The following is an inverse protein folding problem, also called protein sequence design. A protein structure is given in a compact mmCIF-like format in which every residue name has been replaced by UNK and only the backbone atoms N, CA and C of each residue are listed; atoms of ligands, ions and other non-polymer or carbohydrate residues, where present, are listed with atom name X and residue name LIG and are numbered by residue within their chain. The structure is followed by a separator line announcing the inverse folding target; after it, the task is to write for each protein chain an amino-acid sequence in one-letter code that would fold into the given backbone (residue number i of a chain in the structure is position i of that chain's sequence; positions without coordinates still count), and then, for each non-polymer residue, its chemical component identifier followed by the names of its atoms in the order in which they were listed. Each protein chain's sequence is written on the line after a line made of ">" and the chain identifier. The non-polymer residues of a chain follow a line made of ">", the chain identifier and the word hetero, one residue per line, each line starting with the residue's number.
data_IF_373423736927
#
_entry.id   IF_373423736927
#
_cell.length_a   1.000
_cell.length_b   1.000
_cell.length_c   1.000
_cell.angle_alpha   90.00
_cell.angle_beta   90.00
_cell.angle_gamma   90.00
#
_symmetry.space_group_name_H-M   'P 1'
#
loop_
_entity.id
_entity.type
_entity.pdbx_description
1 polymer ?
#
# COMPACT_ATOMS: atom_id res chain seq x y z
N UNK A 1 27.60 27.86 35.13
CA UNK A 1 28.31 28.73 34.57
C UNK A 1 27.26 29.21 32.95
N UNK A 2 26.91 30.57 33.22
CA UNK A 2 25.88 31.19 32.01
C UNK A 2 27.11 31.85 30.96
N UNK A 3 26.40 31.58 29.89
CA UNK A 3 26.98 32.89 28.49
C UNK A 3 26.62 33.92 28.66
N UNK A 4 26.77 34.84 27.86
CA UNK A 4 26.10 35.98 27.75
C UNK A 4 25.23 36.07 26.56
N UNK A 5 25.40 34.85 25.35
CA UNK A 5 24.04 34.58 24.69
C UNK A 5 23.10 33.99 25.46
N UNK A 6 22.14 34.22 25.45
CA UNK A 6 20.71 33.26 26.10
C UNK A 6 20.79 32.30 25.56
N UNK A 7 19.97 30.75 26.33
CA UNK A 7 19.93 29.55 25.61
C UNK A 7 19.43 30.02 24.15
N UNK A 8 20.33 29.81 23.41
CA UNK A 8 19.41 30.02 22.12
C UNK A 8 19.56 28.84 21.14
N UNK A 9 19.83 27.22 22.51
CA UNK A 9 19.84 26.34 21.62
C UNK A 9 19.57 24.71 22.76
N UNK A 10 18.84 24.14 22.47
CA UNK A 10 17.86 23.05 23.02
C UNK A 10 19.53 21.98 23.55
N UNK A 11 20.18 21.86 24.38
CA UNK A 11 20.77 20.97 24.28
C UNK A 11 20.83 19.48 24.40
N UNK A 12 21.55 19.00 23.10
CA UNK A 12 21.74 17.67 22.55
C UNK A 12 21.82 17.03 24.13
N UNK A 13 20.78 15.45 24.27
CA UNK A 13 21.19 15.00 25.78
C UNK A 13 22.06 13.71 25.21
N UNK A 14 23.63 14.56 25.96
CA UNK A 14 24.85 13.96 25.34
C UNK A 14 25.43 13.38 27.23
N UNK A 15 25.24 11.82 27.68
CA UNK A 15 26.25 11.26 27.63
C UNK A 15 25.50 10.01 27.36
N UNK A 16 25.00 9.72 25.85
CA UNK A 16 24.80 8.35 25.57
C UNK A 16 26.17 7.61 25.17
N UNK A 17 26.45 6.10 26.45
CA UNK A 17 27.99 5.92 26.24
C UNK A 17 28.06 4.91 25.02
N UNK A 18 29.38 5.53 24.21
CA UNK A 18 29.71 5.16 23.10
C UNK A 18 29.65 3.32 22.38
N UNK A 19 29.92 2.80 23.70
CA UNK A 19 30.05 1.19 24.48
C UNK A 19 28.77 0.83 24.76
N UNK A 20 27.48 1.38 23.84
CA UNK A 20 26.20 0.53 24.23
C UNK A 20 26.15 -0.69 23.39
N UNK A 21 26.26 -1.68 24.04
CA UNK A 21 26.57 -3.26 23.29
C UNK A 21 25.38 -3.65 22.51
N UNK A 22 25.41 -4.47 21.89
CA UNK A 22 24.45 -4.98 21.20
C UNK A 22 23.77 -5.61 21.60
N UNK A 23 22.41 -5.82 21.48
CA UNK A 23 21.21 -6.53 22.37
C UNK A 23 21.06 -7.60 22.02
N UNK A 24 21.33 -8.70 22.73
CA UNK A 24 20.81 -10.07 22.34
C UNK A 24 19.54 -10.80 22.79
N UNK A 25 19.04 -9.72 23.63
CA UNK A 25 17.76 -10.57 24.20
C UNK A 25 16.52 -9.53 23.72
N UNK A 26 15.46 -9.64 23.95
CA UNK A 26 14.21 -8.73 23.45
C UNK A 26 13.88 -7.67 25.08
N UNK A 27 14.36 -7.79 25.69
CA UNK A 27 14.41 -6.93 26.85
C UNK A 27 15.01 -6.22 26.93
N UNK A 28 16.75 -6.27 26.77
CA UNK A 28 17.57 -5.45 25.85
C UNK A 28 17.62 -4.65 24.74
N UNK A 29 16.95 -5.18 23.69
CA UNK A 29 16.81 -4.23 22.20
C UNK A 29 15.37 -3.55 23.00
N UNK A 30 14.78 -3.41 23.81
CA UNK A 30 13.49 -3.19 24.83
C UNK A 30 13.72 -1.52 25.21
N UNK A 31 15.23 -2.12 25.86
CA UNK A 31 16.11 -0.95 26.93
C UNK A 31 16.48 0.11 25.92
N UNK A 32 16.89 -0.46 24.95
CA UNK A 32 17.96 0.18 23.45
C UNK A 32 16.85 1.58 22.91
N UNK A 33 15.91 0.84 22.64
CA UNK A 33 14.87 1.70 22.07
C UNK A 33 13.87 2.29 22.29
N UNK A 34 13.83 2.02 23.98
CA UNK A 34 13.11 3.11 24.83
C UNK A 34 14.40 4.33 25.05
N UNK A 35 15.80 4.50 25.32
CA UNK A 35 17.00 4.87 25.41
C UNK A 35 16.99 6.15 24.27
N UNK A 36 16.61 5.00 23.02
CA UNK A 36 16.87 6.15 21.77
C UNK A 36 15.60 6.34 21.47
N UNK A 37 14.38 6.27 21.77
CA UNK A 37 13.40 6.88 21.99
C UNK A 37 13.26 7.95 22.17
N UNK A 38 13.70 8.38 24.05
CA UNK A 38 13.69 9.75 24.35
C UNK A 38 14.31 10.98 23.55
N UNK A 39 15.15 10.37 23.18
CA UNK A 39 15.79 11.34 21.83
C UNK A 39 15.44 11.59 20.20
N UNK A 40 14.38 10.76 19.81
CA UNK A 40 13.63 10.67 18.67
C UNK A 40 13.29 12.04 18.26
N UNK A 41 13.06 13.16 19.12
CA UNK A 41 12.82 14.24 18.94
C UNK A 41 13.91 15.39 17.89
N UNK A 42 15.34 14.93 18.04
CA UNK A 42 16.32 14.93 17.38
C UNK A 42 17.25 14.15 16.35
N UNK A 43 16.16 13.04 16.16
CA UNK A 43 16.75 12.05 14.93
C UNK A 43 15.83 12.13 13.69
N UNK A 44 16.31 12.70 12.81
CA UNK A 44 15.59 12.62 11.45
C UNK A 44 15.59 11.18 10.95
N UNK A 45 13.58 10.52 10.73
CA UNK A 45 13.34 9.24 10.19
C UNK A 45 13.90 8.25 11.58
N UNK A 46 13.58 8.19 13.08
CA UNK A 46 13.76 7.42 13.24
C UNK A 46 13.09 6.22 13.57
N UNK A 47 11.50 6.42 13.41
CA UNK A 47 10.98 5.43 13.30
C UNK A 47 11.14 4.40 11.61
N UNK A 48 11.45 4.78 10.92
CA UNK A 48 11.82 4.41 9.34
C UNK A 48 13.38 3.61 9.96
N UNK A 49 13.88 4.28 10.51
CA UNK A 49 15.69 3.57 10.72
C UNK A 49 15.14 2.58 11.85
N UNK A 50 14.57 2.45 13.21
CA UNK A 50 14.06 1.49 13.84
C UNK A 50 13.05 0.69 13.59
N UNK A 51 12.19 0.87 12.17
CA UNK A 51 11.27 -0.30 12.14
C UNK A 51 11.76 -1.85 12.28
N UNK A 52 13.41 -1.98 12.10
CA UNK A 52 14.06 -3.15 11.61
C UNK A 52 13.97 -3.86 12.98
N UNK A 53 14.07 -3.32 14.18
CA UNK A 53 14.15 -3.66 15.14
C UNK A 53 13.03 -3.52 16.03
N UNK A 54 11.97 -2.43 15.84
CA UNK A 54 11.04 -3.06 16.47
C UNK A 54 9.82 -4.45 15.85
N UNK A 55 9.91 -4.85 14.63
CA UNK A 55 9.86 -5.90 14.22
C UNK A 55 10.02 -6.93 14.80
N UNK A 56 11.17 -6.90 15.64
CA UNK A 56 12.17 -8.58 16.50
C UNK A 56 11.45 -8.20 17.81
N UNK A 57 11.12 -7.13 18.40
CA UNK A 57 10.27 -7.09 19.46
C UNK A 57 8.95 -7.22 19.73
N UNK A 58 8.21 -8.04 18.47
CA UNK A 58 7.13 -8.45 18.58
C UNK A 58 6.99 -9.59 19.24
N UNK A 59 5.32 -9.74 19.84
CA UNK A 59 5.12 -10.98 20.64
C UNK A 59 5.18 -12.41 19.70
N UNK A 60 5.59 -12.04 18.59
CA UNK A 60 4.97 -13.58 17.70
C UNK A 60 6.78 -13.63 16.97
N UNK A 61 7.68 -12.58 17.43
CA UNK A 61 8.82 -12.87 16.80
C UNK A 61 9.92 -13.77 18.05
N UNK A 62 10.96 -14.53 16.90
CA UNK A 62 11.59 -15.14 17.58
C UNK A 62 12.73 -15.26 18.75
N UNK A 63 13.00 -15.98 19.58
CA UNK A 63 14.44 -15.23 20.03
C UNK A 63 15.53 -16.60 20.00
N UNK A 64 16.44 -16.56 19.24
CA UNK A 64 17.85 -15.71 19.61
C UNK A 64 17.41 -14.58 18.65
N UNK A 65 17.62 -12.81 19.16
CA UNK A 65 17.01 -11.87 17.94
C UNK A 65 18.07 -12.50 16.44
N UNK A 66 17.24 -11.87 15.39
CA UNK A 66 17.84 -11.99 13.78
C UNK A 66 18.55 -10.57 13.61
N UNK A 67 20.14 -10.90 13.58
CA UNK A 67 21.30 -9.89 13.06
C UNK A 67 21.19 -10.04 11.94
N UNK A 68 20.11 -9.36 11.10
CA UNK A 68 20.61 -9.44 9.33
C UNK A 68 21.33 -8.01 9.55
N UNK A 69 21.44 -7.76 8.22
CA UNK A 69 22.54 -6.68 7.23
C UNK A 69 21.59 -5.10 7.42
N UNK A 70 19.89 -5.28 7.51
CA UNK A 70 19.14 -4.84 8.16
C UNK A 70 19.04 -4.46 9.52
N UNK A 71 18.93 -4.87 10.52
CA UNK A 71 18.99 -4.86 11.90
C UNK A 71 20.27 -4.32 12.43
N UNK A 72 21.39 -4.71 12.06
CA UNK A 72 22.32 -4.12 12.25
C UNK A 72 22.70 -2.65 11.59
N UNK A 73 22.34 -2.66 10.13
CA UNK A 73 22.26 -1.06 9.63
C UNK A 73 21.59 -0.28 10.35
N UNK A 74 19.86 -0.68 10.84
CA UNK A 74 19.59 -0.13 11.84
C UNK A 74 20.24 0.42 13.41
N UNK A 75 20.92 -0.79 13.84
CA UNK A 75 21.49 -0.39 15.35
C UNK A 75 22.49 0.43 15.66
N UNK A 76 23.74 0.86 14.22
CA UNK A 76 24.45 1.40 13.49
C UNK A 76 23.64 3.07 13.58
N UNK A 77 23.30 2.90 12.52
CA UNK A 77 22.72 4.24 11.88
C UNK A 77 21.77 5.14 13.23
N UNK A 78 21.12 4.70 14.40
CA UNK A 78 20.47 4.94 15.27
C UNK A 78 21.55 5.76 16.22
N UNK A 79 22.67 4.24 16.68
CA UNK A 79 24.11 4.68 17.21
C UNK A 79 24.65 6.16 16.65
N UNK A 80 25.01 6.31 15.38
CA UNK A 80 25.46 7.37 14.68
C UNK A 80 24.82 8.71 14.70
N UNK A 81 23.52 8.71 14.87
CA UNK A 81 22.82 9.60 14.98
C UNK A 81 22.70 9.99 16.15
N UNK A 82 22.68 9.43 17.01
CA UNK A 82 22.41 10.12 18.51
C UNK A 82 23.86 10.68 19.05
N UNK A 83 24.72 10.28 18.01
CA UNK A 83 26.23 10.61 18.36
C UNK A 83 26.14 12.41 17.72
N UNK A 84 25.99 12.23 16.27
CA UNK A 84 25.70 13.23 14.98
C UNK A 84 24.32 14.37 15.69
N UNK A 85 23.85 14.19 16.57
CA UNK A 85 22.12 14.76 16.71
C UNK A 85 22.79 16.19 16.85
N UNK A 86 21.77 17.10 15.69
CA UNK A 86 21.76 18.60 15.37
C UNK A 86 21.33 19.11 16.85
N UNK A 87 21.96 20.64 17.09
CA UNK A 87 21.17 21.04 18.18
C UNK A 87 19.71 21.76 17.59
N UNK A 88 19.19 21.55 18.33
CA UNK A 88 17.60 22.33 18.11
C UNK A 88 17.29 23.38 18.46
N UNK A 89 16.69 24.64 17.76
CA UNK A 89 16.55 25.78 18.03
C UNK A 89 15.17 25.54 19.10
N UNK A 90 14.95 26.55 20.07
CA UNK A 90 14.18 26.81 20.66
C UNK A 90 12.66 27.79 19.87
N UNK A 91 11.69 27.28 20.05
CA UNK A 91 10.38 28.03 19.73
C UNK A 91 10.34 29.29 20.13
N UNK A 92 10.00 30.15 19.06
CA UNK A 92 9.72 31.49 18.97
C UNK A 92 8.74 31.86 18.69
N UNK A 93 7.71 31.85 19.42
CA UNK A 93 6.11 32.40 19.08
C UNK A 93 5.93 33.35 17.98
N UNK A 94 6.37 34.05 18.05
CA UNK A 94 6.55 35.46 17.35
C UNK A 94 7.05 35.07 15.61
N UNK A 95 7.74 33.90 15.31
CA UNK A 95 8.03 33.98 14.33
C UNK A 95 6.75 32.47 13.34
N UNK A 96 6.49 32.20 11.96
CA UNK A 96 5.99 31.33 11.85
C UNK A 96 6.75 29.91 11.89
N UNK A 97 5.53 29.11 11.56
CA UNK A 97 6.77 28.01 11.21
C UNK A 97 5.84 27.24 10.65
N UNK A 98 7.59 26.28 9.99
CA UNK A 98 7.27 25.21 8.81
C UNK A 98 7.40 24.09 9.22
N UNK A 99 7.01 22.74 8.58
CA UNK A 99 6.35 21.94 8.72
C UNK A 99 6.66 21.05 7.31
N UNK A 100 8.06 20.36 7.23
CA UNK A 100 7.58 19.35 6.32
C UNK A 100 8.15 17.91 6.46
N UNK A 101 7.11 17.28 5.34
CA UNK A 101 6.67 16.13 5.79
C UNK A 101 7.04 15.07 4.62
N UNK A 102 7.54 14.00 4.71
CA UNK A 102 7.84 12.39 4.08
C UNK A 102 7.35 11.51 4.09
N UNK A 103 7.17 10.89 3.43
CA UNK A 103 6.41 9.43 3.77
C UNK A 103 7.44 8.41 3.14
N UNK A 104 7.52 7.30 4.08
CA UNK A 104 8.20 6.39 2.66
C UNK A 104 8.39 4.85 4.16
N UNK A 105 8.45 4.16 2.97
CA UNK A 105 8.29 2.64 3.66
C UNK A 105 6.85 2.39 5.02
N UNK A 106 5.74 3.34 4.53
CA UNK A 106 4.40 2.99 5.53
C UNK A 106 5.09 3.82 6.87
N UNK A 107 5.81 4.67 6.60
CA UNK A 107 6.48 5.76 8.13
C UNK A 107 6.43 7.23 7.60
N UNK A 108 5.58 8.40 8.33
CA UNK A 108 5.75 9.40 8.36
C UNK A 108 7.02 9.99 8.87
N UNK A 109 7.34 10.65 8.50
CA UNK A 109 8.89 11.54 8.80
C UNK A 109 8.60 13.26 8.94
N UNK A 110 9.14 13.82 9.71
CA UNK A 110 8.92 15.28 9.91
C UNK A 110 9.47 16.39 10.23
N UNK A 111 10.22 17.38 10.22
CA UNK A 111 10.97 18.02 10.53
C UNK A 111 9.96 19.40 10.78
N UNK A 112 9.59 20.21 11.97
CA UNK A 112 9.40 21.33 12.59
C UNK A 112 10.45 22.47 12.26
N UNK A 113 10.99 23.50 11.63
CA UNK A 113 11.66 24.48 11.42
C UNK A 113 10.94 25.84 11.49
N UNK A 114 12.03 26.97 12.30
CA UNK A 114 11.70 28.39 12.22
C UNK A 114 12.63 29.11 11.44
N UNK A 115 13.05 29.87 10.84
CA UNK A 115 13.76 30.82 10.40
C UNK A 115 14.67 31.45 10.93
N UNK A 116 15.72 30.99 11.15
CA UNK A 116 17.06 31.71 12.06
C UNK A 116 18.54 32.23 10.57
N UNK A 117 18.53 33.58 10.74
CA UNK A 117 19.04 34.27 9.87
C UNK A 117 18.39 33.83 8.27
N UNK A 118 19.33 33.51 7.35
CA UNK A 118 19.29 32.83 6.35
C UNK A 118 18.49 31.33 5.87
N UNK A 119 18.40 30.72 6.85
CA UNK A 119 18.65 29.24 6.96
C UNK A 119 17.31 28.97 7.63
N UNK A 120 17.30 28.11 7.60
CA UNK A 120 15.58 26.95 8.17
C UNK A 120 16.53 26.22 9.47
N UNK A 121 15.86 26.55 11.19
CA UNK A 121 16.71 25.80 11.73
C UNK A 121 15.59 25.07 12.68
N UNK A 122 15.84 23.59 12.78
CA UNK A 122 15.17 22.57 13.10
C UNK A 122 14.82 22.66 14.34
N UNK A 123 13.29 22.82 14.63
CA UNK A 123 12.81 22.74 16.09
C UNK A 123 12.68 21.49 16.99
N UNK A 124 11.80 20.42 15.89
CA UNK A 124 11.62 19.20 16.31
C UNK A 124 11.51 17.88 14.92
N UNK A 125 11.91 17.03 15.23
CA UNK A 125 11.92 15.98 14.10
C UNK A 125 10.77 15.18 14.86
N UNK A 126 9.73 14.92 13.96
CA UNK A 126 8.98 13.56 14.11
C UNK A 126 8.77 12.72 13.45
N UNK A 127 8.35 11.21 13.87
CA UNK A 127 8.69 10.37 12.85
C UNK A 127 7.68 8.79 13.18
N UNK A 128 6.24 8.69 12.46
CA UNK A 128 5.51 7.79 12.94
C UNK A 128 4.93 6.61 11.51
N UNK A 129 4.82 5.81 12.58
CA UNK A 129 4.20 4.61 11.17
C UNK A 129 2.80 4.89 11.03
N UNK A 130 2.41 4.78 9.84
CA UNK A 130 0.76 4.67 9.35
C UNK A 130 0.01 3.50 9.62
N UNK A 131 -0.75 3.76 9.72
CA UNK A 131 -1.78 2.61 10.31
C UNK A 131 -1.79 1.53 9.06
N UNK A 132 -2.35 0.38 9.56
CA UNK A 132 -2.83 -0.81 8.34
C UNK A 132 -3.42 -0.02 7.00
N UNK A 133 -4.76 0.54 7.25
CA UNK A 133 -5.13 0.96 6.20
C UNK A 133 -4.53 1.86 5.32
N UNK A 134 -4.50 2.88 5.62
CA UNK A 134 -3.11 4.17 5.36
C UNK A 134 -1.98 3.10 4.43
N UNK A 135 -1.57 2.47 4.83
CA UNK A 135 0.30 1.98 4.51
C UNK A 135 -0.34 1.38 2.87
N UNK A 136 -1.54 0.64 2.96
CA UNK A 136 -2.44 0.46 1.77
C UNK A 136 -2.82 1.37 0.68
N UNK A 137 -2.92 2.55 1.45
CA UNK A 137 -3.24 3.45 0.06
C UNK A 137 -1.69 4.01 -1.02
N UNK A 138 -2.34 4.55 -2.01
CA UNK A 138 -1.04 5.21 -3.04
C UNK A 138 -0.35 6.21 -2.17
N UNK A 139 1.36 6.07 -3.02
CA UNK A 139 2.11 7.28 -2.24
C UNK A 139 1.46 8.85 -2.18
N UNK A 140 0.67 9.23 -2.72
CA UNK A 140 0.65 10.74 -3.13
C UNK A 140 -0.61 10.70 -1.73
N UNK A 141 -1.46 9.54 -1.21
CA UNK A 141 -2.60 9.57 -0.46
C UNK A 141 -1.71 9.08 1.06
N UNK A 142 -0.48 8.19 1.50
CA UNK A 142 0.17 8.22 2.08
C UNK A 142 0.88 9.28 2.51
N UNK A 143 1.53 10.44 1.73
CA UNK A 143 2.21 11.86 1.91
C UNK A 143 1.06 12.66 2.81
N UNK A 144 -0.22 12.82 2.23
CA UNK A 144 -1.32 13.28 2.96
C UNK A 144 -1.87 12.79 4.11
N UNK A 145 -1.65 11.59 4.02
CA UNK A 145 -2.14 10.63 5.84
C UNK A 145 -1.00 11.40 6.23
N UNK A 146 0.59 11.02 5.96
CA UNK A 146 1.37 11.53 6.54
C UNK A 146 1.54 12.94 7.14
N UNK A 147 1.09 14.06 6.87
CA UNK A 147 0.72 15.03 6.99
C UNK A 147 -0.03 15.35 8.12
N UNK A 148 -1.60 14.48 8.02
CA UNK A 148 -2.46 14.69 8.36
C UNK A 148 -2.27 14.17 10.45
N UNK A 149 -0.80 13.37 9.94
CA UNK A 149 -0.56 12.15 11.27
C UNK A 149 0.59 13.47 11.93
N UNK A 150 1.46 14.31 11.42
CA UNK A 150 2.26 15.43 11.93
C UNK A 150 1.75 16.27 12.77
N UNK A 151 1.37 17.27 11.65
CA UNK A 151 0.67 17.96 11.98
C UNK A 151 -0.41 18.31 13.48
N UNK A 152 -0.84 17.26 13.56
CA UNK A 152 -1.36 17.43 15.41
C UNK A 152 -0.21 16.91 16.57
N UNK A 153 0.77 16.30 16.04
CA UNK A 153 2.37 16.47 16.41
C UNK A 153 2.55 17.88 17.02
N UNK A 154 3.15 18.47 16.03
CA UNK A 154 3.52 19.79 15.54
C UNK A 154 2.77 20.66 16.11
N UNK A 155 1.36 20.88 16.38
CA UNK A 155 0.62 21.80 17.18
C UNK A 155 0.88 21.58 18.68
N UNK A 156 1.59 20.86 19.59
CA UNK A 156 1.91 20.58 20.64
C UNK A 156 3.19 21.29 21.00
N UNK A 157 3.98 21.79 20.11
CA UNK A 157 5.18 22.76 20.15
C UNK A 157 4.60 24.12 19.67
N UNK A 158 3.73 24.30 18.89
CA UNK A 158 3.29 25.33 18.36
C UNK A 158 2.18 26.52 19.25
N UNK A 159 1.86 25.63 19.64
CA UNK A 159 0.66 25.97 20.98
C UNK A 159 -0.54 26.86 19.85
N UNK A 160 -0.71 26.39 18.88
CA UNK A 160 -1.92 26.59 18.11
C UNK A 160 -2.81 25.67 18.73
N UNK A 161 -4.28 26.49 18.91
CA UNK A 161 -5.75 26.21 19.76
C UNK A 161 -6.37 24.63 18.67
N UNK A 162 -6.93 23.99 19.35
CA UNK A 162 -7.45 22.74 19.03
C UNK A 162 -8.48 22.74 17.84
N UNK A 163 -8.61 22.36 16.09
CA UNK A 163 -8.86 21.79 15.24
C UNK A 163 -8.64 20.29 14.49
N UNK A 164 -9.01 19.70 14.24
CA UNK A 164 -8.94 18.14 13.84
C UNK A 164 -8.45 18.03 12.26
N UNK A 165 -9.23 19.44 11.55
CA UNK A 165 -9.81 19.16 10.24
C UNK A 165 -7.81 19.84 9.75
N UNK A 166 -7.52 19.77 8.45
CA UNK A 166 -6.10 20.09 7.61
C UNK A 166 -6.65 21.45 7.04
N UNK A 167 -8.07 21.17 6.42
CA UNK A 167 -8.82 22.31 5.35
C UNK A 167 -9.39 23.08 6.13
N UNK A 168 -10.40 23.39 7.28
CA UNK A 168 -10.82 24.00 7.85
C UNK A 168 -9.99 25.10 8.46
N UNK A 169 -8.95 24.83 8.68
CA UNK A 169 -7.52 25.73 9.23
C UNK A 169 -7.13 27.41 8.68
N UNK A 170 -7.22 28.49 8.98
CA UNK A 170 -7.30 29.50 8.32
C UNK A 170 -5.74 30.14 8.86
N UNK A 171 -4.89 29.40 9.44
CA UNK A 171 -3.86 29.75 9.93
C UNK A 171 -2.70 28.47 9.38
N UNK A 172 -2.74 27.54 8.05
CA UNK A 172 -2.00 26.83 7.50
C UNK A 172 -1.60 27.24 6.19
N UNK A 173 -0.83 27.07 5.78
CA UNK A 173 -1.16 27.02 4.35
C UNK A 173 0.02 26.14 4.31
N UNK A 174 -0.59 25.25 2.87
CA UNK A 174 0.07 23.82 2.63
C UNK A 174 0.57 24.19 1.22
N UNK A 175 2.01 24.03 1.43
CA UNK A 175 2.47 24.01 -0.18
C UNK A 175 3.40 23.11 -0.74
N UNK A 176 3.49 22.65 -2.09
CA UNK A 176 3.85 21.59 -2.57
C UNK A 176 5.66 21.68 -1.84
N UNK A 177 6.43 20.73 -1.31
CA UNK A 177 7.61 20.61 -1.04
C UNK A 177 8.36 19.42 -2.07
N UNK A 178 9.02 19.84 -3.18
CA UNK A 178 9.52 19.09 -3.71
C UNK A 178 10.59 17.63 -3.82
N UNK A 179 11.50 18.12 -2.40
CA UNK A 179 12.36 17.44 -1.98
C UNK A 179 13.14 17.82 -1.13
N UNK A 180 13.10 16.54 -0.52
CA UNK A 180 13.57 16.70 0.80
C UNK A 180 15.09 16.15 0.88
N UNK A 181 16.40 16.51 1.85
CA UNK A 181 17.33 15.97 2.31
C UNK A 181 17.19 14.72 3.13
N UNK A 182 17.27 13.49 2.73
CA UNK A 182 16.95 12.14 3.38
C UNK A 182 17.46 12.28 4.63
N UNK A 183 19.02 12.86 5.04
CA UNK A 183 19.60 13.43 6.22
C UNK A 183 19.10 13.91 7.16
N UNK A 184 18.53 15.31 6.81
CA UNK A 184 17.61 16.67 7.45
C UNK A 184 16.55 16.77 7.46
N UNK A 185 15.70 16.03 6.30
CA UNK A 185 14.38 16.16 6.07
C UNK A 185 14.03 17.90 5.69
N UNK A 186 15.34 18.48 5.34
CA UNK A 186 15.25 19.93 4.75
C UNK A 186 15.10 20.10 2.99
N UNK A 187 14.46 20.92 2.54
CA UNK A 187 14.25 21.10 1.24
C UNK A 187 15.46 21.63 0.90
N UNK A 188 15.74 21.45 -0.60
CA UNK A 188 17.24 21.83 -1.29
C UNK A 188 16.96 23.37 -1.63
N UNK A 189 17.72 24.21 -1.35
CA UNK A 189 17.35 25.71 -2.18
C UNK A 189 17.43 25.63 -3.25
N UNK A 190 16.34 26.10 -3.74
CA UNK A 190 16.13 26.51 -5.28
C UNK A 190 16.75 26.12 -6.40
N UNK A 191 15.62 24.69 -6.77
CA UNK A 191 16.21 24.27 -8.09
C UNK A 191 14.66 24.14 -8.78
N UNK A 192 14.57 24.71 -9.49
CA UNK A 192 14.05 25.21 -10.88
C UNK A 192 13.49 23.30 -11.47
N UNK A 193 12.90 22.56 -10.35
CA UNK A 193 12.90 21.23 -10.83
C UNK A 193 11.17 21.25 -11.27
N UNK A 194 10.83 20.21 -12.24
CA UNK A 194 9.77 19.84 -12.07
C UNK A 194 9.28 19.08 -11.81
N UNK A 195 7.84 18.58 -11.83
CA UNK A 195 7.29 17.75 -10.56
C UNK A 195 7.51 16.50 -11.50
N UNK A 196 7.95 15.32 -10.79
CA UNK A 196 8.14 13.71 -10.97
C UNK A 196 6.77 13.07 -11.98
N UNK A 197 5.78 13.73 -10.92
CA UNK A 197 4.42 13.34 -11.61
C UNK A 197 3.23 14.18 -11.41
N UNK A 198 2.04 14.29 -11.66
CA UNK A 198 0.97 14.96 -10.87
C UNK A 198 0.18 13.85 -9.91
N UNK A 199 0.17 13.94 -8.66
CA UNK A 199 -0.74 13.30 -7.94
C UNK A 199 -2.29 12.74 -8.00
N UNK A 200 -2.75 13.71 -8.50
CA UNK A 200 -4.15 13.44 -9.03
C UNK A 200 -4.21 12.64 -9.89
N UNK A 201 -3.07 12.50 -11.02
CA UNK A 201 -3.50 11.83 -12.16
C UNK A 201 -3.15 9.92 -11.63
N UNK A 202 -1.99 9.79 -10.67
CA UNK A 202 -1.54 8.81 -9.67
C UNK A 202 -2.48 8.13 -9.24
N UNK A 203 -3.45 9.49 -8.37
CA UNK A 203 -4.37 8.38 -7.32
C UNK A 203 -6.00 8.25 -8.22
N UNK A 204 -6.15 8.94 -9.47
CA UNK A 204 -7.30 8.66 -10.40
C UNK A 204 -7.01 7.22 -10.48
N UNK A 205 -6.00 7.59 -11.04
CA UNK A 205 -5.59 5.73 -11.64
C UNK A 205 -5.18 4.77 -11.08
N UNK A 206 -4.94 4.92 -9.56
CA UNK A 206 -4.65 3.37 -9.20
C UNK A 206 -5.66 3.36 -7.72
N UNK A 207 -6.90 3.71 -7.96
CA UNK A 207 -8.22 3.93 -7.41
C UNK A 207 -9.08 3.23 -8.30
N UNK A 208 -8.99 3.21 -9.44
CA UNK A 208 -10.15 2.30 -10.53
C UNK A 208 -9.20 1.02 -10.90
N UNK A 209 -9.63 0.08 -11.07
CA UNK A 209 -9.14 -0.90 -12.08
C UNK A 209 -8.94 -0.28 -13.56
N UNK A 210 -9.67 0.78 -14.22
CA UNK A 210 -10.08 1.02 -15.10
C UNK A 210 -10.50 2.46 -15.24
N UNK A 211 -9.83 3.12 -16.05
CA UNK A 211 -9.67 4.65 -16.26
C UNK A 211 -11.51 4.71 -16.28
N UNK A 212 -11.71 4.38 -17.84
CA UNK A 212 -13.52 4.10 -18.29
C UNK A 212 -14.07 3.46 -17.99
N UNK A 213 -14.23 2.83 -16.67
CA UNK A 213 -14.99 1.87 -15.96
C UNK A 213 -15.98 2.94 -15.19
N UNK A 214 -17.14 2.84 -15.61
CA UNK A 214 -18.35 3.62 -15.39
C UNK A 214 -19.49 2.72 -14.46
N UNK A 215 -19.98 3.76 -13.13
CA UNK A 215 -21.11 2.77 -13.00
C UNK A 215 -22.43 3.02 -13.44
N UNK A 216 -22.63 4.09 -14.57
CA UNK A 216 -23.53 4.44 -15.47
C UNK A 216 -23.88 3.79 -17.00
N UNK A 217 -24.54 3.00 -17.16
CA UNK A 217 -25.00 2.57 -18.61
C UNK A 217 -24.19 3.57 -19.81
N UNK A 218 -23.29 2.68 -20.61
CA UNK A 218 -23.10 2.96 -22.11
C UNK A 218 -24.15 3.08 -22.82
N UNK A 219 -23.99 4.71 -22.85
CA UNK A 219 -25.09 4.50 -24.45
C UNK A 219 -25.23 3.71 -25.60
N UNK A 220 -26.14 2.68 -26.34
CA UNK A 220 -25.72 1.67 -27.68
C UNK A 220 -25.11 1.00 -27.43
N UNK A 221 -24.83 0.56 -25.88
CA UNK A 221 -23.80 -0.61 -25.57
C UNK A 221 -24.08 -1.99 -26.84
N UNK A 222 -22.80 -2.64 -27.09
CA UNK A 222 -22.88 -3.80 -28.08
C UNK A 222 -23.86 -4.93 -26.74
N UNK A 223 -23.79 -4.74 -25.83
CA UNK A 223 -24.33 -6.00 -24.98
C UNK A 223 -25.20 -5.61 -23.74
N UNK A 224 -25.78 -5.70 -23.47
CA UNK A 224 -26.30 -5.39 -21.90
C UNK A 224 -26.68 -7.18 -21.35
N UNK A 225 -25.92 -7.54 -20.59
CA UNK A 225 -25.68 -8.65 -19.84
C UNK A 225 -25.94 -8.00 -18.01
N UNK A 226 -26.69 -9.14 -17.76
CA UNK A 226 -27.28 -9.54 -16.42
C UNK A 226 -26.08 -10.92 -15.47
N UNK A 227 -26.04 -10.34 -14.72
CA UNK A 227 -24.93 -11.58 -13.80
C UNK A 227 -25.76 -10.99 -12.24
N UNK A 228 -25.95 -12.71 -11.90
CA UNK A 228 -26.46 -13.54 -10.60
C UNK A 228 -25.16 -14.69 -10.19
N UNK A 229 -25.12 -14.73 -8.60
CA UNK A 229 -24.27 -15.92 -8.16
C UNK A 229 -25.19 -16.24 -7.08
N UNK A 230 -25.22 -17.46 -7.03
CA UNK A 230 -26.00 -17.83 -5.83
C UNK A 230 -25.40 -19.38 -4.98
N UNK A 231 -25.97 -19.61 -3.47
CA UNK A 231 -25.43 -20.25 -3.20
C UNK A 231 -26.17 -20.78 -1.51
N UNK A 232 -26.36 -21.84 -1.58
CA UNK A 232 -27.48 -22.56 -0.21
C UNK A 232 -26.80 -23.85 0.32
N UNK A 233 -27.03 -24.08 1.47
CA UNK A 233 -27.38 -25.33 1.44
C UNK A 233 -28.44 -26.86 1.58
N UNK A 234 -27.93 -28.02 1.05
CA UNK A 234 -29.02 -28.96 0.73
C UNK A 234 -28.48 -30.16 1.35
N UNK A 235 -29.13 -30.46 1.95
CA UNK A 235 -28.69 -31.64 3.22
C UNK A 235 -27.43 -31.27 3.84
N UNK A 236 -27.34 -30.60 4.42
CA UNK A 236 -25.80 -29.97 4.80
C UNK A 236 -24.46 -29.59 3.98
N UNK A 237 -25.07 -30.17 2.51
CA UNK A 237 -23.83 -29.80 1.62
C UNK A 237 -24.16 -28.35 0.83
N UNK A 238 -22.81 -27.41 0.59
CA UNK A 238 -23.15 -26.42 0.10
C UNK A 238 -23.58 -26.45 -1.17
N UNK A 239 -24.13 -26.26 -2.10
CA UNK A 239 -24.73 -25.98 -3.82
C UNK A 239 -24.35 -24.66 -4.32
N UNK A 240 -24.13 -24.07 -5.27
CA UNK A 240 -23.83 -22.74 -5.34
C UNK A 240 -23.77 -22.69 -7.14
N UNK A 241 -24.09 -21.35 -8.03
CA UNK A 241 -24.42 -21.52 -9.17
C UNK A 241 -24.33 -20.26 -9.62
N UNK A 242 -23.74 -19.73 -11.11
CA UNK A 242 -23.60 -18.74 -11.53
C UNK A 242 -24.45 -18.04 -12.52
N UNK A 243 -25.10 -17.68 -13.33
CA UNK A 243 -25.38 -17.21 -14.66
C UNK A 243 -25.01 -16.24 -14.76
N UNK A 244 -24.73 -15.84 -16.16
CA UNK A 244 -24.49 -14.70 -17.31
C UNK A 244 -25.59 -14.32 -18.24
N UNK A 245 -26.68 -14.08 -18.33
CA UNK A 245 -27.54 -13.41 -19.16
C UNK A 245 -27.49 -12.49 -19.81
N UNK A 246 -28.50 -12.73 -21.23
CA UNK A 246 -28.93 -11.35 -22.12
C UNK A 246 -30.46 -11.18 -21.22
N UNK A 247 -31.08 -10.32 -22.06
CA UNK A 247 -32.66 -10.33 -21.94
C UNK A 247 -33.66 -10.88 -22.47
N UNK A 248 -32.84 -11.59 -23.34
CA UNK A 248 -33.49 -12.86 -23.91
C UNK A 248 -33.13 -14.46 -23.81
N UNK A 249 -31.79 -14.33 -23.73
CA UNK A 249 -31.06 -15.80 -23.66
C UNK A 249 -29.84 -16.34 -22.51
N UNK A 250 -30.03 -17.33 -21.71
CA UNK A 250 -29.21 -17.28 -20.87
C UNK A 250 -27.59 -17.46 -21.60
N UNK A 251 -26.06 -16.89 -21.75
CA UNK A 251 -25.21 -17.27 -22.32
C UNK A 251 -24.03 -18.29 -21.85
N UNK A 252 -24.45 -18.19 -20.54
CA UNK A 252 -23.60 -18.78 -20.11
C UNK A 252 -24.27 -19.10 -18.00
N UNK A 253 -24.42 -20.71 -17.94
CA UNK A 253 -24.50 -20.82 -16.69
C UNK A 253 -23.85 -22.28 -16.22
N UNK A 254 -23.55 -22.33 -14.94
CA UNK A 254 -23.07 -23.46 -14.51
C UNK A 254 -23.13 -23.56 -12.89
N UNK A 255 -23.11 -24.61 -12.39
CA UNK A 255 -22.73 -25.21 -10.84
C UNK A 255 -21.59 -24.81 -10.26
N UNK A 256 -21.12 -24.44 -9.56
CA UNK A 256 -20.12 -24.02 -8.44
C UNK A 256 -19.21 -25.36 -7.91
N UNK A 257 -18.29 -25.27 -7.72
CA UNK A 257 -17.39 -26.34 -6.02
C UNK A 257 -18.13 -25.85 -4.88
N UNK A 258 -18.07 -26.98 -3.72
CA UNK A 258 -19.55 -27.18 -3.08
C UNK A 258 -18.67 -26.41 -1.29
N UNK A 259 -17.58 -25.54 -1.71
CA UNK A 259 -17.09 -24.52 -0.93
C UNK A 259 -17.39 -22.96 -1.25
N UNK A 260 -18.16 -22.90 -2.42
CA UNK A 260 -18.18 -21.63 -3.03
C UNK A 260 -19.49 -20.82 -2.31
N UNK A 261 -18.92 -19.52 -1.71
CA UNK A 261 -20.11 -18.83 -0.89
C UNK A 261 -20.72 -18.02 -1.87
N UNK A 262 -21.39 -17.25 -1.89
CA UNK A 262 -22.57 -16.63 -2.41
C UNK A 262 -21.79 -15.55 -3.19
N UNK A 263 -21.04 -14.90 -2.19
CA UNK A 263 -19.97 -13.11 -2.46
C UNK A 263 -18.94 -14.13 -3.70
N UNK A 264 -18.14 -15.54 -3.42
CA UNK A 264 -17.55 -15.83 -4.23
C UNK A 264 -17.86 -16.18 -5.67
N UNK A 265 -19.54 -17.10 -6.20
CA UNK A 265 -20.27 -16.95 -7.15
C UNK A 265 -20.41 -15.71 -7.64
N UNK A 266 -20.91 -14.78 -6.92
CA UNK A 266 -20.86 -13.44 -7.59
C UNK A 266 -20.13 -12.88 -8.67
N UNK A 267 -18.63 -12.69 -7.72
CA UNK A 267 -17.57 -12.27 -8.31
C UNK A 267 -17.14 -13.60 -9.76
N UNK A 268 -17.24 -14.59 -9.68
CA UNK A 268 -17.51 -15.37 -10.78
C UNK A 268 -17.98 -15.41 -11.55
N UNK A 269 -19.50 -14.96 -11.54
CA UNK A 269 -20.70 -14.38 -12.49
C UNK A 269 -19.98 -13.28 -13.25
N UNK A 270 -20.22 -12.38 -12.48
CA UNK A 270 -18.93 -10.78 -13.53
C UNK A 270 -17.88 -11.05 -14.45
N UNK A 271 -16.82 -11.71 -13.14
CA UNK A 271 -15.85 -12.15 -14.30
C UNK A 271 -16.07 -13.12 -15.82
N UNK A 272 -16.75 -13.87 -15.58
CA UNK A 272 -17.36 -15.03 -16.82
C UNK A 272 -18.73 -13.29 -17.63
N UNK A 273 -18.66 -12.60 -17.23
CA UNK A 273 -19.55 -11.46 -17.70
C UNK A 273 -18.42 -10.88 -18.52
N UNK A 274 -17.26 -10.15 -18.08
CA UNK A 274 -16.48 -9.68 -18.66
C UNK A 274 -15.71 -10.54 -19.64
N UNK A 275 -15.32 -12.01 -19.90
CA UNK A 275 -15.06 -12.63 -20.27
C UNK A 275 -15.66 -12.64 -21.69
N UNK A 276 -17.03 -13.17 -21.55
CA UNK A 276 -17.82 -13.21 -22.70
C UNK A 276 -17.70 -11.95 -23.31
N UNK A 277 -17.55 -10.68 -22.90
CA UNK A 277 -17.73 -9.23 -23.73
C UNK A 277 -16.55 -8.91 -23.90
N UNK A 278 -15.40 -9.66 -24.14
CA UNK A 278 -13.87 -9.31 -24.70
C UNK A 278 -13.78 -9.08 -26.09
N UNK A 279 -13.39 -7.56 -26.10
CA UNK A 279 -13.47 -6.69 -27.47
C UNK A 279 -14.75 -5.65 -27.45
N UNK A 280 -15.84 -5.93 -26.80
CA UNK A 280 -17.04 -5.45 -27.49
C UNK A 280 -17.08 -4.55 -26.13
N UNK A 281 -18.16 -3.47 -26.22
CA UNK A 281 -18.93 -2.61 -25.38
C UNK A 281 -19.66 -3.32 -24.43
N UNK A 282 -20.19 -2.99 -23.30
CA UNK A 282 -20.90 -3.75 -22.88
C UNK A 282 -21.28 -3.08 -21.38
N UNK A 283 -22.83 -3.43 -20.78
CA UNK A 283 -23.54 -2.80 -19.50
C UNK A 283 -23.20 -4.16 -18.75
N UNK A 284 -23.05 -4.18 -17.39
CA UNK A 284 -22.82 -5.70 -16.99
C UNK A 284 -23.82 -4.82 -15.40
N UNK A 285 -25.10 -5.61 -15.60
CA UNK A 285 -25.82 -5.67 -14.32
C UNK A 285 -25.44 -6.60 -13.08
N UNK A 286 -25.34 -6.46 -12.33
CA UNK A 286 -25.25 -7.04 -11.05
C UNK A 286 -25.82 -6.53 -9.41
N UNK A 287 -27.02 -7.01 -8.64
CA UNK A 287 -27.25 -6.74 -7.53
C UNK A 287 -26.57 -6.89 -6.14
N UNK A 288 -25.25 -7.51 -6.79
CA UNK A 288 -23.89 -7.83 -5.51
C UNK A 288 -23.37 -6.32 -5.30
N UNK A 289 -24.00 -5.86 -4.24
CA UNK A 289 -22.93 -4.97 -3.96
C UNK A 289 -21.72 -5.03 -3.14
N UNK A 290 -21.07 -6.53 -3.50
CA UNK A 290 -20.07 -6.53 -2.70
C UNK A 290 -19.32 -6.44 -4.47
N UNK A 291 -19.67 -7.34 -5.16
CA UNK A 291 -18.99 -7.25 -6.17
C UNK A 291 -19.07 -6.21 -7.02
N UNK A 292 -19.99 -5.29 -6.71
CA UNK A 292 -19.98 -3.86 -7.25
C UNK A 292 -18.60 -2.76 -6.64
N UNK A 293 -18.70 -3.24 -5.52
CA UNK A 293 -17.53 -2.53 -4.34
C UNK A 293 -16.08 -2.84 -5.00
N UNK A 294 -15.81 -4.05 -5.20
CA UNK A 294 -14.63 -4.60 -5.62
C UNK A 294 -14.33 -3.58 -6.73
N UNK A 295 -15.42 -3.58 -7.94
CA UNK A 295 -14.75 -3.25 -9.39
C UNK A 295 -14.47 -1.61 -9.36
N UNK A 296 -15.37 -0.83 -8.13
CA UNK A 296 -15.31 0.48 -8.64
C UNK A 296 -14.69 1.18 -7.07
N UNK A 297 -14.52 0.46 -5.80
CA UNK A 297 -13.80 1.20 -4.35
C UNK A 297 -12.95 0.51 -3.84
N UNK A 298 -12.71 -0.56 -3.50
CA UNK A 298 -11.77 -1.82 -2.96
C UNK A 298 -10.79 -2.35 -3.25
N UNK A 299 -11.27 -2.89 -4.52
CA UNK A 299 -10.48 -4.07 -5.45
C UNK A 299 -9.04 -3.59 -5.46
N UNK A 300 -9.25 -2.69 -5.94
CA UNK A 300 -7.87 -2.49 -6.74
C UNK A 300 -6.94 -2.15 -5.31
N UNK A 301 -7.19 -1.14 -4.50
CA UNK A 301 -6.32 -0.68 -3.61
C UNK A 301 -5.91 -2.63 -2.39
N UNK A 302 -6.68 -3.20 -2.35
CA UNK A 302 -6.55 -4.54 -2.15
C UNK A 302 -5.50 -5.56 -2.72
N UNK A 303 -5.60 -5.21 -4.17
CA UNK A 303 -4.57 -6.07 -5.05
C UNK A 303 -3.07 -5.03 -4.99
N UNK A 304 -2.87 -3.99 -4.74
CA UNK A 304 -1.78 -3.10 -4.04
C UNK A 304 -1.48 -3.34 -3.23
N UNK A 305 -2.21 -4.37 -1.84
CA UNK A 305 -1.99 -4.49 -0.43
C UNK A 305 -1.38 -6.14 -0.68
N UNK A 306 -1.15 -6.85 -1.94
CA UNK A 306 -1.10 -7.93 -1.66
C UNK A 306 -2.47 -8.61 -1.25
N UNK A 307 -3.62 -8.11 -1.05
CA UNK A 307 -4.93 -8.75 -0.47
C UNK A 307 -4.65 -9.23 1.01
N UNK A 308 -4.05 -8.01 1.69
CA UNK A 308 -3.93 -8.20 3.21
C UNK A 308 -5.08 -7.22 3.42
N UNK A 309 -5.59 -7.42 4.97
CA UNK A 309 -6.32 -6.45 5.30
C UNK A 309 -6.05 -5.60 6.55
N UNK A 310 -6.64 -4.64 6.87
CA UNK A 310 -5.68 -3.84 8.02
C UNK A 310 -5.10 -4.56 9.28
N UNK A 311 -5.79 -5.80 9.04
CA UNK A 311 -5.16 -6.29 10.82
C UNK A 311 -4.37 -7.27 10.21
N UNK A 312 -3.97 -7.48 9.25
CA UNK A 312 -2.70 -8.49 8.50
C UNK A 312 -3.29 -9.92 8.44
N UNK A 313 -4.25 -9.76 8.23
CA UNK A 313 -5.12 -11.28 7.32
C UNK A 313 -5.54 -11.21 6.35
N UNK A 314 -5.69 -12.86 5.29
CA UNK A 314 -5.98 -12.74 4.00
C UNK A 314 -7.24 -11.96 3.95
N UNK A 315 -7.37 -11.64 2.88
CA UNK A 315 -8.74 -11.30 2.12
C UNK A 315 -9.89 -12.49 1.52
N UNK A 316 -10.31 -13.09 2.13
CA UNK A 316 -11.23 -14.07 2.07
C UNK A 316 -10.98 -14.62 0.04
N UNK A 317 -11.39 -13.66 -0.63
CA UNK A 317 -11.65 -14.31 -1.99
C UNK A 317 -10.49 -13.46 -3.19
N UNK A 318 -9.68 -13.07 -2.27
CA UNK A 318 -8.18 -12.48 -3.15
C UNK A 318 -8.03 -13.08 -4.31
N UNK A 319 -8.21 -14.47 -4.68
CA UNK A 319 -7.88 -14.53 -6.38
C UNK A 319 -8.67 -14.30 -7.20
N UNK A 320 -9.85 -14.29 -6.81
CA UNK A 320 -10.73 -14.63 -7.62
C UNK A 320 -11.18 -12.87 -7.96
N UNK A 321 -10.85 -12.06 -7.00
CA UNK A 321 -10.62 -10.53 -7.26
C UNK A 321 -9.76 -10.16 -7.99
N UNK A 322 -8.38 -11.11 -7.65
CA UNK A 322 -7.25 -10.86 -9.11
C UNK A 322 -8.04 -10.65 -10.42
N UNK A 323 -8.35 -12.37 -10.86
CA UNK A 323 -9.31 -12.98 -11.87
C UNK A 323 -10.19 -11.31 -12.13
N UNK A 324 -11.44 -11.10 -11.43
CA UNK A 324 -12.25 -10.03 -12.11
C UNK A 324 -11.63 -8.82 -12.33
N UNK A 325 -10.01 -8.55 -11.62
CA UNK A 325 -9.81 -6.91 -11.78
C UNK A 325 -9.31 -7.40 -13.27
N UNK A 326 -8.44 -8.35 -13.48
CA UNK A 326 -7.42 -8.63 -15.51
C UNK A 326 -8.81 -9.14 -15.95
N UNK A 327 -10.17 -9.48 -15.74
CA UNK A 327 -11.09 -9.51 -16.71
C UNK A 327 -11.87 -8.42 -17.15
N UNK A 328 -11.58 -7.17 -16.37
CA UNK A 328 -12.34 -6.36 -16.69
C UNK A 328 -11.63 -5.40 -17.48
N UNK A 329 -10.21 -5.71 -18.06
CA UNK A 329 -9.78 -5.06 -18.82
C UNK A 329 -10.25 -5.85 -20.44
N UNK A 330 -10.76 -6.68 -20.49
CA UNK A 330 -10.97 -7.71 -21.40
C UNK A 330 -12.09 -7.01 -22.32
N UNK A 331 -13.21 -6.65 -22.39
CA UNK A 331 -13.76 -6.15 -22.72
C UNK A 331 -13.87 -4.20 -23.81
N UNK A 332 -13.67 -3.91 -24.53
CA UNK A 332 -13.39 -2.59 -25.33
C UNK A 332 -13.72 -1.38 -24.84
N UNK A 333 -15.29 -1.58 -24.04
CA UNK A 333 -15.32 -0.92 -22.65
C UNK A 333 -16.69 -1.46 -21.83
N UNK A 334 -16.56 -0.73 -20.78
CA UNK A 334 -17.61 -1.48 -19.76
C UNK A 334 -18.06 -0.61 -18.76
N UNK A 335 -19.33 -0.37 -18.31
CA UNK A 335 -20.30 -0.23 -17.08
C UNK A 335 -20.68 -1.32 -16.48
N UNK A 336 -20.42 -1.11 -15.20
CA UNK A 336 -20.89 -2.27 -14.00
C UNK A 336 -21.72 -1.16 -13.22
N UNK A 337 -23.48 -2.10 -13.08
CA UNK A 337 -23.69 -1.20 -12.68
C UNK A 337 -24.73 -2.22 -11.91
N UNK A 338 -24.73 -1.15 -10.48
CA UNK A 338 -25.66 -2.01 -9.30
C UNK A 338 -27.12 -1.37 -9.25
N UNK A 339 -27.69 -2.98 -9.34
CA UNK A 339 -28.94 -2.80 -8.98
C UNK A 339 -29.54 -3.54 -7.75
N UNK A 340 -30.68 -2.73 -6.98
CA UNK A 340 -31.14 -3.48 -5.77
C UNK A 340 -32.35 -5.28 -6.36
N UNK A 341 -31.71 -5.71 -5.48
CA UNK A 341 -32.12 -7.25 -5.56
C UNK A 341 -33.41 -7.18 -5.55
N UNK A 342 -34.35 -7.90 -5.97
CA UNK A 342 -35.45 -8.98 -5.81
C UNK A 342 -36.58 -7.40 -5.94
N UNK A 343 -36.49 -6.34 -7.33
CA UNK A 343 -37.51 -5.48 -7.52
C UNK A 343 -38.68 -6.36 -8.35
N UNK A 344 -39.77 -5.52 -8.11
CA UNK A 344 -41.04 -5.88 -8.47
C UNK A 344 -40.99 -5.11 -9.75
N UNK A 345 -41.72 -5.49 -10.81
CA UNK A 345 -41.79 -4.70 -12.02
C UNK A 345 -41.61 -5.90 -13.71
N UNK A 346 -42.05 -4.64 -14.63
CA UNK A 346 -41.81 -5.60 -15.73
C UNK A 346 -40.75 -4.41 -16.58
N UNK A 347 -40.11 -3.80 -15.49
CA UNK A 347 -38.59 -3.30 -16.52
C UNK A 347 -37.88 -3.91 -17.17
N UNK A 348 -37.21 -3.58 -18.28
CA UNK A 348 -36.27 -4.87 -19.13
C UNK A 348 -34.76 -5.53 -17.93
N UNK A 349 -34.47 -4.33 -16.96
CA UNK A 349 -33.30 -4.42 -15.91
C UNK A 349 -34.03 -5.67 -14.93
N UNK A 350 -35.15 -5.23 -14.65
CA UNK A 350 -35.82 -5.89 -13.40
C UNK A 350 -35.96 -7.07 -13.85
N UNK A 351 -36.23 -8.02 -15.26
CA UNK A 351 -36.69 -8.72 -15.32
C UNK A 351 -35.64 -9.54 -16.42
N UNK A 352 -34.65 -8.90 -16.61
CA UNK A 352 -33.22 -9.60 -16.67
C UNK A 352 -32.57 -9.63 -15.05
N UNK A 353 -32.75 -9.07 -14.39
CA UNK A 353 -31.88 -9.54 -13.23
C UNK A 353 -32.81 -10.57 -12.49
N UNK A 354 -33.89 -10.69 -12.64
CA UNK A 354 -35.16 -11.95 -12.03
C UNK A 354 -34.23 -13.22 -12.96
N UNK A 355 -34.33 -13.10 -14.26
CA UNK A 355 -34.05 -14.51 -15.11
C UNK A 355 -32.76 -14.44 -14.80
N UNK A 356 -31.60 -13.53 -14.42
CA UNK A 356 -30.18 -14.46 -13.95
C UNK A 356 -30.28 -14.92 -12.36
N UNK A 357 -31.43 -14.14 -11.40
CA UNK A 357 -31.53 -15.07 -10.21
C UNK A 357 -32.12 -16.30 -10.44
N UNK A 358 -32.81 -16.62 -11.18
CA UNK A 358 -33.59 -17.76 -11.52
C UNK A 358 -32.53 -19.18 -12.30
N UNK A 359 -32.13 -18.46 -13.42
CA UNK A 359 -30.88 -19.33 -13.70
C UNK A 359 -29.33 -19.70 -12.92
N UNK A 360 -28.69 -18.97 -12.17
CA UNK A 360 -28.07 -18.99 -11.28
C UNK A 360 -28.44 -20.40 -9.92
N UNK A 361 -29.79 -20.27 -10.08
CA UNK A 361 -30.45 -21.14 -8.81
C UNK A 361 -30.48 -22.70 -9.70
N UNK A 362 -30.89 -22.23 -10.77
CA UNK A 362 -31.31 -23.64 -11.67
C UNK A 362 -29.65 -24.44 -11.78
N UNK A 363 -28.84 -23.14 -12.00
CA UNK A 363 -27.80 -23.64 -12.22
C UNK A 363 -26.60 -24.46 -11.13
N UNK A 364 -26.88 -24.28 -10.04
CA UNK A 364 -26.02 -24.51 -8.92
C UNK A 364 -27.26 -26.05 -8.18
N UNK A 365 -28.53 -26.45 -9.05
CA UNK A 365 -28.66 -27.41 -8.77
C UNK A 365 -28.44 -28.67 -9.55
N UNK A 366 -27.31 -28.58 -10.78
CA UNK A 366 -27.05 -29.74 -11.59
C UNK A 366 -25.81 -30.14 -11.07
N UNK A 367 -25.53 -31.24 -11.51
CA UNK A 367 -24.04 -31.83 -10.78
C UNK A 367 -22.84 -31.04 -11.27
N UNK A 368 -22.09 -31.16 -10.22
CA UNK A 368 -20.66 -30.63 -10.80
C UNK A 368 -19.82 -31.66 -11.20
N UNK A 369 -19.47 -31.72 -12.13
CA UNK A 369 -18.61 -32.46 -12.57
C UNK A 369 -17.52 -31.79 -12.55
N UNK A 370 -16.68 -32.78 -12.38
CA UNK A 370 -15.12 -31.94 -11.95
C UNK A 370 -14.11 -31.87 -13.06
N UNK A 371 -14.42 -32.50 -14.34
CA UNK A 371 -13.83 -32.52 -15.97
C UNK A 371 -14.31 -31.02 -16.62
N UNK A 372 -15.04 -30.29 -16.19
CA UNK A 372 -15.56 -29.03 -16.48
C UNK A 372 -14.38 -27.55 -16.06
N UNK A 373 -13.20 -28.13 -15.61
CA UNK A 373 -12.10 -26.94 -15.41
C UNK A 373 -10.71 -28.01 -15.71
N UNK A 374 -10.45 -28.56 -16.75
CA UNK A 374 -9.25 -29.07 -17.36
C UNK A 374 -8.68 -28.41 -18.41
N UNK A 375 -8.73 -26.91 -18.67
CA UNK A 375 -7.56 -25.80 -18.93
C UNK A 375 -7.42 -24.62 -18.20
N UNK A 376 -6.63 -25.41 -17.38
CA UNK A 376 -5.36 -24.64 -16.82
C UNK A 376 -4.56 -25.45 -15.91
N UNK A 377 -3.90 -26.41 -16.18
CA UNK A 377 -2.53 -26.59 -15.75
C UNK A 377 -1.76 -25.40 -14.99
N UNK A 378 -1.33 -25.05 -14.02
CA UNK A 378 -0.27 -23.99 -13.53
C UNK A 378 0.76 -24.14 -14.80
N UNK A 379 1.48 -23.82 -15.21
CA UNK A 379 2.67 -23.84 -15.83
C UNK A 379 3.15 -24.24 -14.33
N UNK A 380 3.76 -25.09 -14.12
CA UNK A 380 5.09 -25.13 -13.30
C UNK A 380 6.44 -24.38 -13.79
N UNK A 381 6.85 -23.79 -12.39
CA UNK A 381 7.72 -22.53 -12.76
C UNK A 381 8.62 -22.95 -13.65
N UNK A 382 8.60 -22.67 -14.58
CA UNK A 382 9.90 -22.53 -15.75
C UNK A 382 11.12 -21.81 -14.81
N UNK A 383 12.09 -22.72 -14.36
CA UNK A 383 13.41 -21.70 -14.19
C UNK A 383 13.85 -20.53 -14.87
N UNK A 384 13.59 -19.34 -14.51
CA UNK A 384 14.27 -18.43 -14.71
C UNK A 384 15.77 -18.51 -14.76
N UNK A 385 16.12 -19.40 -16.31
CA UNK A 385 18.13 -18.95 -16.21
C UNK A 385 18.26 -17.54 -16.80
N UNK A 386 18.13 -16.96 -15.91
CA UNK A 386 18.53 -15.74 -16.37
C UNK A 386 20.18 -15.70 -16.90
N UNK A 387 20.50 -15.84 -18.03
CA UNK A 387 21.75 -15.53 -19.14
C UNK A 387 22.01 -14.34 -19.15
N UNK A 388 22.76 -13.55 -18.42
CA UNK A 388 23.25 -12.48 -18.74
C UNK A 388 23.95 -12.08 -19.85
N UNK A 389 23.70 -10.75 -20.57
CA UNK A 389 24.60 -10.18 -21.81
C UNK A 389 25.88 -10.15 -21.28
N UNK A 390 26.71 -10.28 -22.13
CA UNK A 390 28.27 -10.33 -22.24
C UNK A 390 28.98 -9.12 -21.60
N UNK A 391 28.22 -7.62 -22.02
CA UNK A 391 28.34 -6.50 -21.37
C UNK A 391 28.12 -5.98 -20.19
N UNK A 392 26.92 -7.04 -19.68
CA UNK A 392 26.75 -7.18 -17.97
C UNK A 392 27.48 -7.25 -17.30
N UNK A 393 28.11 -9.14 -17.55
CA UNK A 393 28.82 -9.48 -17.13
C UNK A 393 30.11 -8.33 -16.78
N UNK A 394 30.68 -7.61 -17.99
CA UNK A 394 31.74 -7.01 -17.73
C UNK A 394 31.89 -5.82 -16.71
N UNK A 395 30.87 -5.30 -16.83
CA UNK A 395 30.31 -4.38 -15.85
C UNK A 395 30.14 -4.81 -14.37
N UNK A 396 29.77 -6.41 -14.28
CA UNK A 396 29.79 -6.67 -13.09
C UNK A 396 31.26 -7.39 -12.68
N UNK A 397 32.02 -7.90 -13.40
CA UNK A 397 33.75 -7.83 -12.98
C UNK A 397 34.25 -6.74 -12.85
N UNK A 398 34.17 -5.37 -12.90
CA UNK A 398 34.44 -4.07 -12.80
C UNK A 398 34.22 -3.58 -11.67
N UNK A 399 32.82 -3.91 -10.81
CA UNK A 399 32.39 -3.41 -9.65
C UNK A 399 32.80 -4.62 -8.45
N UNK A 400 33.58 -5.98 -8.84
CA UNK A 400 33.82 -7.25 -8.14
C UNK A 400 33.43 -7.95 -7.70
N UNK A 401 32.23 -8.25 -8.58
CA UNK A 401 31.51 -9.44 -8.32
C UNK A 401 32.28 -10.70 -9.06
N UNK A 402 32.12 -11.80 -8.18
CA UNK A 402 32.79 -13.15 -8.40
C UNK A 402 31.61 -13.90 -8.96
N UNK A 403 32.40 -14.63 -10.30
CA UNK A 403 31.53 -15.98 -10.56
C UNK A 403 31.48 -17.49 -9.72
N UNK A 404 30.15 -17.99 -9.10
CA UNK A 404 30.17 -18.87 -8.08
C UNK A 404 30.61 -20.61 -9.66
N UNK A 405 31.32 -21.42 -9.28
CA UNK A 405 31.83 -22.69 -9.90
C UNK A 405 30.65 -23.67 -9.70
N UNK A 406 29.35 -23.22 -10.31
CA UNK A 406 28.45 -24.73 -10.27
C UNK A 406 27.26 -24.27 -11.59
N UNK A 407 26.32 -25.62 -12.08
CA UNK A 407 25.86 -25.85 -13.43
C UNK A 407 24.49 -24.64 -13.17
N UNK A 408 24.50 -23.54 -11.99
CA UNK A 408 23.88 -22.08 -12.31
C UNK A 408 24.98 -21.02 -11.77
N UNK A 409 24.97 -20.64 -12.93
CA UNK A 409 25.77 -19.05 -12.99
C UNK A 409 25.57 -18.09 -12.46
N UNK A 410 25.53 -17.80 -11.02
CA UNK A 410 25.41 -16.72 -10.17
C UNK A 410 26.35 -16.10 -10.05
N UNK A 411 26.60 -14.67 -10.02
CA UNK A 411 27.60 -13.87 -9.54
C UNK A 411 27.18 -13.00 -7.86
N UNK A 412 28.13 -13.15 -7.25
CA UNK A 412 28.14 -12.73 -5.63
C UNK A 412 29.27 -11.61 -5.48
N UNK A 413 28.76 -10.17 -4.99
CA UNK A 413 29.73 -9.10 -4.56
C UNK A 413 30.47 -9.55 -3.73
N UNK A 414 31.97 -10.01 -3.82
CA UNK A 414 33.12 -10.56 -3.27
C UNK A 414 33.42 -9.61 -1.58
N UNK A 415 33.12 -10.66 -0.25
CA UNK A 415 33.38 -10.14 0.80
C UNK A 415 34.22 -9.20 1.02
N UNK A 416 35.21 -9.04 0.49
CA UNK A 416 36.01 -7.94 1.19
C UNK A 416 35.94 -6.67 0.99
N UNK A 417 36.20 -5.48 1.52
CA UNK A 417 35.98 -4.18 1.43
C UNK A 417 37.21 -3.31 0.84
N UNK A 418 37.12 -2.39 -0.38
CA UNK A 418 37.77 -2.03 -1.34
C UNK A 418 38.52 -0.92 -0.46
N UNK A 419 39.79 -1.01 -0.25
CA UNK A 419 40.46 -0.19 0.42
C UNK A 419 40.95 1.57 0.22
N UNK A 420 40.15 1.80 -0.86
CA UNK A 420 40.03 3.43 -1.54
C UNK A 420 39.18 4.23 -1.21
N UNK A 421 38.62 4.51 -0.60
CA UNK A 421 37.36 5.61 -0.20
C UNK A 421 37.78 5.87 1.50
N UNK A 422 38.35 6.68 2.08
CA UNK A 422 38.12 7.25 3.19
C UNK A 422 37.75 8.84 3.19
#
# INVERSE_FOLDING_TARGET
>A
MYSPRGIEHYPVPVSINPYIPRPETKREMRGFLGLAGFCRSWIPGFGEMAKPLFEQITHDAEEPLHWDSGAVKAFQGIKTALASAPALGLPDYRKPFALYVHERLGVASGVLTQTFGPKEQPVAYYSQKLDAVAQGFPGCLRAVVAAGLLVPQAEKITLTHLEVSLLSRTNLKIEQCHSLNPATLLPFPDTDYEPSHDCLQVVQHQEKPRADLSDVPIPNAELELYTDGSAWVVEGQRISGFAVITQFEVLQSAPLGPSTSAQAAELIALTRACELAAGQSVNIYTDSKYAFGVCHATGQLWAERGFITSSGTKVAHGPLILKLLEAIHLPSAVAIIHIRAHQKGNDPTVCGNRLADTASKTASLQPFIVHQMALTSSPSPIPITFIPEPSEVSRWEDIGAIKTQGESGNFLMGEEPCPELL
#
